data_IF_622124781071
#
_entry.id   IF_622124781071
#
_cell.length_a   1.000
_cell.length_b   1.000
_cell.length_c   1.000
_cell.angle_alpha   90.00
_cell.angle_beta   90.00
_cell.angle_gamma   90.00
#
_symmetry.space_group_name_H-M   'P 1'
#
loop_
_entity.id
_entity.type
_entity.pdbx_description
1 polymer ?
#
# COMPACT_ATOMS: atom_id res chain seq x y z
N UNK A 1 3.03 -22.46 4.30
CA UNK A 1 3.57 -21.75 2.93
C UNK A 1 2.97 -22.25 1.37
N UNK A 2 2.70 -23.71 1.62
CA UNK A 2 1.80 -24.19 0.13
C UNK A 2 0.19 -23.48 0.37
N UNK A 3 0.06 -23.21 1.59
CA UNK A 3 -1.24 -22.59 2.02
C UNK A 3 -1.33 -21.03 0.87
N UNK A 4 -0.60 -20.00 0.83
CA UNK A 4 -0.68 -18.95 0.26
C UNK A 4 -0.86 -18.65 -1.03
N UNK A 5 -0.05 -19.57 -1.65
CA UNK A 5 -0.02 -19.87 -2.99
C UNK A 5 -2.15 -20.38 -3.89
N UNK A 6 -2.36 -21.07 -3.07
CA UNK A 6 -3.78 -21.66 -3.18
C UNK A 6 -4.86 -20.55 -3.15
N UNK A 7 -3.83 -19.43 -2.12
CA UNK A 7 -4.93 -18.62 -1.85
C UNK A 7 -5.17 -17.51 -3.37
N UNK A 8 -4.54 -17.50 -4.26
CA UNK A 8 -4.52 -17.01 -5.50
C UNK A 8 -5.31 -17.97 -6.61
N UNK A 9 -5.78 -19.01 -6.11
CA UNK A 9 -6.70 -19.41 -6.61
C UNK A 9 -8.38 -19.43 -6.22
N UNK A 10 -8.64 -19.04 -4.89
CA UNK A 10 -9.63 -18.45 -4.05
C UNK A 10 -10.37 -17.75 -5.16
N UNK A 11 -12.04 -17.81 -5.08
CA UNK A 11 -13.24 -17.13 -5.81
C UNK A 11 -13.36 -15.78 -5.29
N UNK A 12 -12.83 -15.55 -4.07
CA UNK A 12 -12.80 -14.26 -3.17
C UNK A 12 -11.51 -13.52 -3.74
N UNK A 13 -12.11 -12.24 -4.52
CA UNK A 13 -10.96 -11.31 -5.30
C UNK A 13 -9.74 -10.84 -3.69
N UNK A 14 -10.81 -10.20 -2.40
CA UNK A 14 -9.63 -9.70 -1.46
C UNK A 14 -8.69 -10.43 -1.15
N UNK A 15 -9.13 -12.08 -0.61
CA UNK A 15 -8.22 -12.83 -0.31
C UNK A 15 -7.25 -13.20 -1.46
N UNK A 16 -7.58 -12.99 -2.72
CA UNK A 16 -6.47 -13.20 -3.94
C UNK A 16 -5.56 -12.62 -3.78
N UNK A 17 -5.82 -11.18 -3.66
CA UNK A 17 -5.02 -9.37 -3.62
C UNK A 17 -4.02 -9.77 -2.25
N UNK A 18 -4.95 -10.33 -1.05
CA UNK A 18 -4.03 -10.05 0.14
C UNK A 18 -2.67 -10.73 -0.15
N UNK A 19 -3.29 -12.19 -0.81
CA UNK A 19 -2.24 -13.19 -0.82
C UNK A 19 -1.20 -13.22 -1.23
N UNK A 20 -1.49 -12.20 -2.77
CA UNK A 20 -0.52 -11.62 -4.02
C UNK A 20 0.65 -10.97 -3.38
N UNK A 21 -0.39 -9.34 -2.40
CA UNK A 21 0.19 -8.51 -1.93
C UNK A 21 1.40 -9.23 -0.69
N UNK A 22 0.87 -10.29 0.32
CA UNK A 22 1.47 -11.07 1.48
C UNK A 22 3.09 -11.73 0.47
N UNK A 23 2.78 -12.29 -0.52
CA UNK A 23 3.89 -13.02 -1.51
C UNK A 23 4.68 -11.48 -1.48
N UNK A 24 4.28 -10.32 -2.55
CA UNK A 24 5.36 -9.53 -2.75
C UNK A 24 6.19 -8.56 -1.89
N UNK A 25 5.42 -8.69 -0.53
CA UNK A 25 6.09 -8.63 0.48
C UNK A 25 7.17 -9.05 1.07
N UNK A 26 6.65 -10.20 1.04
CA UNK A 26 7.92 -11.68 1.62
C UNK A 26 9.00 -11.23 0.58
N UNK A 27 8.76 -11.40 -0.65
CA UNK A 27 9.80 -11.69 -1.84
C UNK A 27 11.07 -10.03 -1.48
N UNK A 28 10.24 -8.77 -1.84
CA UNK A 28 10.54 -7.88 -1.61
C UNK A 28 11.93 -7.23 -0.24
N UNK A 29 11.06 -8.31 1.00
CA UNK A 29 11.84 -8.11 2.35
C UNK A 29 13.26 -9.24 2.18
N UNK A 30 13.33 -10.28 1.28
CA UNK A 30 14.33 -11.33 1.03
C UNK A 30 15.46 -10.39 -0.28
N UNK A 31 14.65 -9.81 -0.91
CA UNK A 31 15.61 -8.92 -1.78
C UNK A 31 16.44 -7.86 -0.67
N UNK A 32 16.13 -7.34 -0.13
CA UNK A 32 16.33 -5.99 0.69
C UNK A 32 17.64 -6.53 1.50
N UNK A 33 17.54 -7.41 2.09
CA UNK A 33 18.04 -8.51 2.61
C UNK A 33 19.42 -9.39 2.09
N UNK A 34 19.32 -9.16 1.29
CA UNK A 34 20.44 -9.70 -0.38
C UNK A 34 20.26 -11.79 0.54
N UNK A 35 19.26 -12.09 0.83
CA UNK A 35 18.90 -13.18 0.64
C UNK A 35 17.98 -13.91 -0.38
N UNK A 36 18.62 -15.11 -0.92
CA UNK A 36 17.83 -16.32 -1.98
C UNK A 36 16.50 -16.38 -1.56
N UNK A 37 15.85 -15.86 -2.63
CA UNK A 37 14.32 -16.59 -2.13
C UNK A 37 13.45 -17.62 -2.56
N UNK A 38 13.66 -18.45 -1.72
CA UNK A 38 13.50 -19.97 -1.69
C UNK A 38 12.29 -20.04 -1.68
N UNK A 39 11.47 -19.48 -0.63
CA UNK A 39 10.26 -19.71 -0.08
C UNK A 39 8.87 -20.29 -1.30
N UNK A 40 9.28 -20.48 -2.17
CA UNK A 40 8.05 -20.35 -3.64
C UNK A 40 8.86 -20.73 -4.78
N UNK A 41 8.58 -21.15 -5.52
CA UNK A 41 9.14 -21.63 -7.11
C UNK A 41 8.66 -20.02 -7.76
N UNK A 42 9.88 -19.20 -7.98
CA UNK A 42 9.12 -17.76 -8.83
C UNK A 42 8.98 -18.50 -10.39
N UNK A 43 9.08 -19.42 -11.07
CA UNK A 43 9.26 -19.36 -12.38
C UNK A 43 6.94 -19.66 -12.14
N UNK A 44 6.52 -21.01 -11.17
CA UNK A 44 5.23 -20.93 -11.41
C UNK A 44 4.88 -19.33 -10.65
N UNK A 45 5.00 -18.74 -9.92
CA UNK A 45 4.24 -17.54 -9.16
C UNK A 45 4.49 -16.57 -10.63
N UNK A 46 5.15 -16.38 -10.71
CA UNK A 46 5.35 -15.65 -12.64
C UNK A 46 4.05 -15.99 -13.12
N UNK A 47 4.31 -17.60 -13.38
CA UNK A 47 2.57 -18.00 -14.44
C UNK A 47 1.64 -17.54 -14.22
N UNK A 48 1.31 -17.70 -12.48
CA UNK A 48 0.09 -17.31 -11.85
C UNK A 48 0.17 -16.35 -11.40
N UNK A 49 0.82 -14.99 -11.15
CA UNK A 49 0.54 -13.64 -11.48
C UNK A 49 0.67 -13.03 -12.72
N UNK A 50 1.01 -13.50 -13.61
CA UNK A 50 0.50 -13.20 -15.44
C UNK A 50 -0.89 -13.50 -15.35
N UNK A 51 -1.22 -15.02 -15.46
CA UNK A 51 -2.69 -15.22 -15.50
C UNK A 51 -3.81 -14.27 -14.88
N UNK A 52 -3.18 -13.96 -13.71
CA UNK A 52 -4.00 -13.28 -13.22
C UNK A 52 -4.19 -11.11 -13.48
N UNK A 53 -3.09 -10.84 -13.78
CA UNK A 53 -2.52 -9.39 -14.75
C UNK A 53 -3.62 -9.72 -16.03
N UNK A 54 -3.43 -10.75 -16.65
CA UNK A 54 -4.72 -10.62 -18.28
C UNK A 54 -5.77 -11.63 -18.06
N UNK A 55 -6.15 -11.78 -16.95
CA UNK A 55 -7.63 -12.41 -16.34
C UNK A 55 -9.15 -11.37 -17.50
N UNK A 56 -9.13 -12.37 -17.84
CA UNK A 56 -10.82 -11.96 -19.14
C UNK A 56 -12.05 -12.17 -18.70
N UNK A 57 -11.75 -13.23 -17.68
CA UNK A 57 -13.27 -14.23 -17.38
C UNK A 57 -14.67 -13.46 -17.33
N UNK A 58 -15.43 -13.62 -18.38
CA UNK A 58 -16.87 -12.99 -18.45
C UNK A 58 -18.01 -12.84 -17.41
N UNK A 59 -17.67 -13.75 -16.13
CA UNK A 59 -18.37 -13.88 -14.81
C UNK A 59 -17.83 -12.97 -13.76
N UNK A 60 -16.64 -12.26 -13.76
CA UNK A 60 -16.28 -11.48 -12.87
C UNK A 60 -16.98 -9.79 -13.33
N UNK A 61 -17.08 -8.82 -12.50
CA UNK A 61 -17.61 -7.85 -12.57
C UNK A 61 -16.21 -7.15 -13.68
N UNK A 62 -16.39 -6.30 -13.70
CA UNK A 62 -15.36 -5.08 -14.38
C UNK A 62 -14.72 -4.90 -13.47
N UNK A 63 -15.28 -3.90 -12.14
CA UNK A 63 -14.53 -3.19 -11.05
C UNK A 63 -13.53 -4.30 -10.68
N UNK A 64 -13.91 -5.40 -10.29
CA UNK A 64 -13.10 -6.45 -9.69
C UNK A 64 -11.93 -7.06 -10.83
N UNK A 65 -12.43 -7.02 -12.28
CA UNK A 65 -11.54 -6.90 -13.15
C UNK A 65 -10.09 -6.18 -13.35
N UNK A 66 -10.85 -4.97 -12.93
CA UNK A 66 -9.52 -3.81 -12.73
C UNK A 66 -8.77 -3.73 -11.77
N UNK A 67 -9.25 -4.04 -10.58
CA UNK A 67 -8.80 -3.95 -9.59
C UNK A 67 -7.97 -5.29 -9.49
N UNK A 68 -8.19 -6.41 -9.85
CA UNK A 68 -6.74 -7.42 -10.02
C UNK A 68 -6.17 -7.70 -11.04
N UNK A 69 -5.96 -7.08 -11.88
CA UNK A 69 -5.29 -6.97 -13.40
C UNK A 69 -4.15 -5.72 -12.77
N UNK A 70 -4.80 -4.58 -12.01
CA UNK A 70 -3.73 -3.37 -11.81
C UNK A 70 -3.00 -4.15 -10.75
N UNK A 71 -3.03 -4.90 -9.37
CA UNK A 71 -2.57 -5.24 -8.93
C UNK A 71 -1.57 -6.33 -8.60
N UNK A 72 -2.10 -7.21 -9.51
CA UNK A 72 -1.21 -8.25 -10.16
C UNK A 72 0.09 -8.17 -11.12
N UNK A 73 -0.75 -7.04 -12.13
CA UNK A 73 0.71 -6.28 -12.88
C UNK A 73 1.84 -5.76 -11.78
N UNK A 74 1.61 -5.19 -11.08
CA UNK A 74 2.32 -4.47 -9.79
C UNK A 74 3.42 -5.34 -9.22
N UNK A 75 2.53 -6.34 -8.81
CA UNK A 75 3.24 -7.55 -8.11
C UNK A 75 4.07 -8.15 -8.98
N UNK A 76 3.59 -8.57 -10.24
CA UNK A 76 4.77 -9.12 -11.06
C UNK A 76 6.35 -8.07 -11.58
N UNK A 77 5.84 -6.79 -11.73
CA UNK A 77 6.55 -5.86 -11.66
C UNK A 77 8.03 -6.19 -10.52
N UNK A 78 7.30 -6.27 -9.34
CA UNK A 78 8.14 -6.54 -8.09
C UNK A 78 8.83 -7.84 -8.48
N UNK A 79 8.57 -9.32 -8.32
CA UNK A 79 9.05 -10.13 -8.64
C UNK A 79 9.82 -10.18 -10.13
N UNK A 80 10.13 -9.05 -10.94
CA UNK A 80 10.86 -9.16 -12.15
C UNK A 80 11.97 -8.68 -11.50
N UNK A 81 11.81 -7.93 -10.82
CA UNK A 81 13.14 -7.71 -10.13
C UNK A 81 12.76 -6.35 -9.93
N UNK A 82 12.24 -5.31 -10.77
CA UNK A 82 11.69 -3.95 -10.56
C UNK A 82 11.17 -3.34 -9.55
N UNK A 83 12.01 -2.05 -8.68
CA UNK A 83 11.43 -1.80 -7.64
C UNK A 83 9.36 -1.22 -7.84
N UNK A 84 9.17 -1.52 -6.56
CA UNK A 84 8.06 -1.09 -6.31
C UNK A 84 7.75 0.55 -7.38
N UNK A 85 6.75 0.82 -8.11
CA UNK A 85 6.12 1.75 -8.69
C UNK A 85 5.13 3.00 -7.68
N UNK A 86 6.02 4.30 -7.54
CA UNK A 86 6.09 4.89 -6.24
C UNK A 86 4.33 5.22 -6.68
N UNK A 87 3.44 5.44 -5.50
CA UNK A 87 2.41 6.14 -5.50
C UNK A 87 2.29 6.72 -4.28
N UNK A 88 1.52 8.32 -5.11
CA UNK A 88 1.50 9.22 -4.04
C UNK A 88 0.33 9.20 -3.74
N UNK A 89 0.73 9.86 -2.54
CA UNK A 89 -1.20 10.39 -1.67
C UNK A 89 -0.80 12.07 -1.29
N UNK A 90 -1.98 12.40 -1.69
CA UNK A 90 -1.61 14.20 -1.12
C UNK A 90 -2.71 13.93 -0.05
N UNK A 91 -2.09 14.95 0.71
CA UNK A 91 -2.84 15.41 2.18
C UNK A 91 -2.39 16.56 2.74
N UNK A 92 -3.49 17.73 2.86
CA UNK A 92 -3.24 18.95 2.89
C UNK A 92 -2.21 19.80 2.23
N UNK A 93 -1.26 20.54 2.24
CA UNK A 93 -0.04 20.94 1.51
C UNK A 93 1.23 20.05 0.91
N UNK A 94 0.96 18.73 1.52
CA UNK A 94 2.10 17.56 1.75
C UNK A 94 1.83 16.40 0.54
N UNK A 95 2.79 15.67 0.71
CA UNK A 95 2.51 13.91 -0.59
C UNK A 95 3.56 13.09 0.60
N UNK A 96 2.67 12.01 0.41
CA UNK A 96 3.60 10.58 0.82
C UNK A 96 3.58 9.88 -0.24
N UNK A 97 4.68 9.69 -0.57
CA UNK A 97 5.42 9.10 -1.55
C UNK A 97 5.43 7.42 -0.84
N UNK A 98 4.38 6.36 -1.57
CA UNK A 98 4.86 5.19 -1.46
C UNK A 98 5.65 4.33 -2.03
N UNK A 99 6.78 3.88 -1.64
CA UNK A 99 7.84 3.26 -2.70
C UNK A 99 7.80 1.69 -2.64
N UNK A 100 6.91 1.17 -1.34
CA UNK A 100 7.75 -0.13 -1.51
C UNK A 100 6.54 -0.77 -0.67
N UNK A 101 6.22 -2.09 -0.58
CA UNK A 101 5.06 -3.14 -0.19
C UNK A 101 5.47 -3.12 1.37
N UNK A 102 6.02 -2.79 1.65
CA UNK A 102 6.02 -2.48 3.39
C UNK A 102 5.68 -1.26 3.44
N UNK A 103 5.82 -0.36 2.72
CA UNK A 103 5.30 1.33 3.00
C UNK A 103 3.97 1.21 2.71
N UNK A 104 3.25 0.43 2.16
CA UNK A 104 2.18 -0.07 1.20
C UNK A 104 1.18 -0.52 2.27
N UNK A 105 2.03 -1.42 2.43
CA UNK A 105 1.10 -2.13 3.96
C UNK A 105 0.77 -1.74 5.62
N UNK A 106 1.59 -0.64 5.78
CA UNK A 106 1.92 -0.01 6.76
C UNK A 106 0.65 1.52 6.25
N UNK A 107 0.51 1.93 5.35
CA UNK A 107 -0.57 2.83 4.98
C UNK A 107 -1.68 2.25 4.96
N UNK A 108 -2.13 1.36 4.14
CA UNK A 108 -3.72 0.43 4.60
C UNK A 108 -3.78 0.01 5.55
N UNK A 109 -2.85 -0.38 6.57
CA UNK A 109 -2.87 -1.05 8.16
C UNK A 109 -3.77 0.46 8.97
N UNK A 110 -3.17 1.72 8.71
CA UNK A 110 -3.33 2.44 9.55
C UNK A 110 -4.69 3.11 8.83
N UNK A 111 -5.31 3.44 7.45
CA UNK A 111 -6.33 3.52 6.88
C UNK A 111 -7.50 2.83 7.17
N UNK A 112 -7.23 1.20 7.47
CA UNK A 112 -8.18 0.15 8.10
C UNK A 112 -8.64 0.89 9.59
N UNK A 113 -7.85 1.52 10.37
CA UNK A 113 -7.72 1.72 11.69
C UNK A 113 -8.36 3.37 12.00
N UNK A 114 -7.67 4.34 11.34
CA UNK A 114 -7.65 5.62 11.48
C UNK A 114 -9.06 6.35 10.62
N UNK A 115 -9.05 5.57 9.89
CA UNK A 115 -10.22 6.03 8.44
C UNK A 115 -10.52 6.92 7.99
N UNK A 116 -11.43 7.73 8.01
CA UNK A 116 -11.15 9.24 7.48
C UNK A 116 -10.18 10.35 8.04
N UNK A 117 -9.65 9.52 9.42
CA UNK A 117 -8.85 10.55 9.83
C UNK A 117 -6.72 10.39 9.52
N UNK A 118 -7.01 9.18 9.02
CA UNK A 118 -5.84 9.13 8.27
C UNK A 118 -4.62 10.59 8.01
N UNK A 119 -5.34 11.43 6.51
CA UNK A 119 -4.76 12.79 6.41
C UNK A 119 -4.44 13.46 7.86
N UNK A 120 -5.36 13.91 8.68
CA UNK A 120 -4.93 14.41 10.24
C UNK A 120 -3.72 13.85 10.55
N UNK A 121 -3.76 12.51 10.84
CA UNK A 121 -2.69 11.74 11.79
C UNK A 121 -1.61 12.23 11.00
N UNK A 122 -1.58 11.96 9.34
CA UNK A 122 -0.06 11.99 8.71
C UNK A 122 0.19 14.03 8.86
N UNK A 123 -0.55 14.98 8.50
CA UNK A 123 0.01 15.78 8.79
C UNK A 123 0.38 16.16 10.20
N UNK A 124 -0.22 15.90 11.32
CA UNK A 124 0.04 15.93 13.00
C UNK A 124 0.64 14.57 13.73
N UNK A 125 0.52 13.81 13.48
CA UNK A 125 0.84 12.76 14.45
C UNK A 125 2.44 12.48 14.27
N UNK A 126 3.29 13.04 15.40
CA UNK A 126 4.81 12.65 14.71
C UNK A 126 5.10 11.20 14.86
N UNK A 127 4.36 10.51 15.46
CA UNK A 127 4.74 8.93 15.30
C UNK A 127 4.42 8.63 13.60
N UNK A 128 3.27 9.13 13.11
CA UNK A 128 2.83 8.09 11.65
C UNK A 128 4.21 8.87 11.10
N UNK A 129 4.31 10.58 11.20
CA UNK A 129 5.48 10.85 10.36
C UNK A 129 7.11 10.22 10.41
N UNK A 130 7.09 10.13 11.55
CA UNK A 130 8.48 9.30 11.91
C UNK A 130 8.55 7.65 11.25
N UNK A 131 7.53 7.27 11.41
CA UNK A 131 6.98 5.85 10.21
C UNK A 131 7.09 5.62 8.69
N UNK A 132 6.97 7.20 8.28
CA UNK A 132 6.63 7.46 6.79
C UNK A 132 7.50 8.12 6.57
N UNK A 133 8.84 8.84 7.09
CA UNK A 133 9.33 9.43 6.72
C UNK A 133 9.39 11.18 6.33
N UNK A 134 8.16 11.57 6.62
CA UNK A 134 7.55 13.00 6.75
C UNK A 134 8.55 14.10 7.00
N UNK A 135 9.07 13.85 7.80
CA UNK A 135 10.17 15.06 8.62
C UNK A 135 9.38 15.49 9.92
N UNK A 136 9.31 16.76 10.26
CA UNK A 136 8.65 17.67 11.00
C UNK A 136 7.30 18.22 10.59
N UNK A 137 6.62 17.85 11.58
CA UNK A 137 5.08 18.84 10.80
C UNK A 137 4.84 20.09 10.72
N UNK A 138 4.44 19.88 8.97
CA UNK A 138 4.61 21.34 8.55
C UNK A 138 3.51 21.81 9.18
N UNK A 139 3.26 23.07 9.72
CA UNK A 139 2.14 23.99 10.42
C UNK A 139 1.35 24.48 9.04
N UNK A 140 0.06 23.72 9.08
CA UNK A 140 -0.78 24.01 7.76
C UNK A 140 -1.11 26.17 8.17
N UNK A 141 -0.91 26.34 7.17
CA UNK A 141 -1.03 28.31 7.51
C UNK A 141 -2.60 28.29 7.65
N UNK A 142 -3.70 27.45 6.99
CA UNK A 142 -5.19 27.65 7.31
C UNK A 142 -5.61 27.26 8.62
N UNK A 143 -4.70 26.51 9.37
CA UNK A 143 -5.24 26.07 11.00
C UNK A 143 -4.83 27.00 11.64
N UNK A 144 -3.97 28.23 11.67
CA UNK A 144 -3.48 29.54 12.40
C UNK A 144 -4.73 30.04 12.14
N UNK A 145 -5.57 30.31 11.68
CA UNK A 145 -6.39 31.62 11.65
C UNK A 145 -7.34 31.26 11.98
N UNK A 146 -7.95 30.07 12.58
CA UNK A 146 -8.87 29.44 13.26
C UNK A 146 -8.73 29.54 14.79
N UNK A 147 -7.65 29.45 15.37
CA UNK A 147 -7.28 29.66 16.79
C UNK A 147 -6.83 30.76 16.70
N UNK A 148 -6.25 31.78 16.38
CA UNK A 148 -6.50 33.11 16.69
C UNK A 148 -7.50 33.93 17.56
N UNK A 149 -8.69 33.72 16.85
CA UNK A 149 -10.17 34.55 17.32
C UNK A 149 -10.82 33.90 18.96
N UNK A 150 -10.27 33.49 19.50
CA UNK A 150 -10.12 32.91 21.15
C UNK A 150 -9.88 33.62 22.11
N UNK A 151 -8.85 34.77 21.83
CA UNK A 151 -8.04 35.33 23.01
C UNK A 151 -8.11 36.60 23.05
N UNK A 152 -8.76 37.16 22.38
CA UNK A 152 -9.17 38.52 22.64
C UNK A 152 -10.51 39.26 23.45
N UNK A 153 -10.94 38.24 24.43
CA UNK A 153 -11.85 39.29 25.48
C UNK A 153 -11.07 39.34 27.06
N UNK A 154 -10.05 40.39 27.02
CA UNK A 154 -9.80 40.53 28.44
C UNK A 154 -10.19 41.31 29.35
N UNK A 155 -11.10 41.10 30.37
CA UNK A 155 -11.80 41.64 31.16
C UNK A 155 -10.83 42.97 32.07
#
# INVERSE_FOLDING_TARGET
MIKLVKCLESTNLELRLAAGECIALLYENYIENDLDFHLFNIHELREKFNQLATDSQKSKSKKELRTQRSNFRQILHTIEGESYGPETIKFGCEKLEIDSWKMKRYYDTFCSVLGSGMNIHLSQNQLLRDIFELGTVLLDPVLNTKNTKLNTVSF
#
